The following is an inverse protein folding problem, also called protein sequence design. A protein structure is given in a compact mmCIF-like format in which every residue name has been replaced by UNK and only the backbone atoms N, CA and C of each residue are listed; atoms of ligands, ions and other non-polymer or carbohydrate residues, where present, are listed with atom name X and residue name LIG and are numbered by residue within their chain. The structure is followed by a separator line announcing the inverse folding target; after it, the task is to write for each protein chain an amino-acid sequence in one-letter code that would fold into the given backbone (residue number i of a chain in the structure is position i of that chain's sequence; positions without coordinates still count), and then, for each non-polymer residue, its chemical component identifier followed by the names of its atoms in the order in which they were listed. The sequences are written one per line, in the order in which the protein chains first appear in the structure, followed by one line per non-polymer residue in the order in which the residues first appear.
data_IF_861556193293
#
_entry.id   IF_861556193293
#
_cell.length_a   1.000
_cell.length_b   1.000
_cell.length_c   1.000
_cell.angle_alpha   90.00
_cell.angle_beta   90.00
_cell.angle_gamma   90.00
#
_symmetry.space_group_name_H-M   'P 1'
#
loop_
_entity.id
_entity.type
_entity.pdbx_description
1 polymer ?
#
# COMPACT_ATOMS: atom_id res chain seq x y z
N UNK A 1 -5.32 -16.64 9.19
CA UNK A 1 -5.42 -15.67 8.72
C UNK A 1 -5.26 -14.73 9.66
N UNK A 2 -3.89 -14.16 9.73
CA UNK A 2 -3.89 -13.64 11.19
C UNK A 2 -3.31 -11.95 10.93
N UNK A 3 -4.63 -11.36 11.75
CA UNK A 3 -4.55 -10.12 11.94
C UNK A 3 -3.24 -9.61 12.46
N UNK A 4 -2.55 -8.48 11.36
CA UNK A 4 -2.09 -7.62 11.41
C UNK A 4 -1.70 -7.19 9.98
N UNK A 5 -1.87 -6.85 9.14
CA UNK A 5 -1.14 -6.23 8.09
C UNK A 5 -0.22 -4.72 8.31
N UNK A 6 0.98 -5.25 8.82
CA UNK A 6 2.05 -4.43 9.22
C UNK A 6 2.50 -4.06 8.12
N UNK A 7 1.64 -2.78 7.25
CA UNK A 7 2.04 -1.73 5.92
C UNK A 7 3.32 -1.45 6.06
N UNK A 8 4.08 -1.22 7.17
CA UNK A 8 5.29 -1.04 7.05
C UNK A 8 6.13 -2.14 6.98
N UNK A 9 5.50 -3.46 7.41
CA UNK A 9 6.54 -4.71 7.23
C UNK A 9 6.67 -5.01 5.56
N UNK A 10 5.32 -4.60 4.76
CA UNK A 10 4.71 -4.71 3.25
C UNK A 10 6.11 -3.99 2.34
N UNK A 11 5.91 -2.79 3.26
CA UNK A 11 6.89 -1.89 2.54
C UNK A 11 8.24 -2.06 2.78
N UNK A 12 8.90 -2.38 3.70
CA UNK A 12 10.16 -3.04 3.94
C UNK A 12 10.98 -4.36 3.02
N UNK A 13 9.42 -4.94 3.29
CA UNK A 13 10.25 -6.70 2.14
C UNK A 13 10.19 -6.01 0.78
N UNK A 14 9.51 -4.93 0.33
CA UNK A 14 9.00 -4.90 -1.12
C UNK A 14 10.36 -3.44 -1.57
N UNK A 15 10.84 -3.46 -0.40
CA UNK A 15 12.37 -2.34 -0.43
C UNK A 15 11.45 -0.93 -0.97
N UNK A 16 10.40 -0.66 -0.79
CA UNK A 16 9.46 0.72 -1.01
C UNK A 16 9.07 1.40 -0.26
N UNK A 17 8.92 3.13 0.00
CA UNK A 17 8.77 4.25 0.94
C UNK A 17 7.13 3.92 0.84
N UNK A 18 5.92 4.31 1.83
CA UNK A 18 4.85 4.67 1.27
C UNK A 18 4.81 6.18 0.22
N UNK A 19 5.85 6.89 0.22
CA UNK A 19 5.72 7.85 -0.67
C UNK A 19 5.94 7.05 -2.10
N UNK A 20 6.91 6.60 -1.94
CA UNK A 20 6.56 5.86 -3.89
C UNK A 20 6.06 5.43 -4.23
N UNK A 21 4.93 4.48 -3.57
CA UNK A 21 3.82 4.28 -3.41
C UNK A 21 2.75 4.82 -3.78
N UNK A 22 2.79 6.17 -3.26
CA UNK A 22 1.47 7.13 -3.41
C UNK A 22 1.64 7.99 -5.04
N UNK A 23 3.16 8.05 -5.00
CA UNK A 23 3.49 8.43 -6.67
C UNK A 23 3.15 7.46 -7.56
N UNK A 24 3.22 6.86 -7.51
CA UNK A 24 3.04 5.26 -8.39
C UNK A 24 1.52 5.41 -8.25
N UNK A 25 0.71 5.47 -7.47
CA UNK A 25 -0.72 5.69 -7.31
C UNK A 25 -1.58 6.82 -7.99
N UNK A 26 -0.40 8.10 -8.10
CA UNK A 26 -0.83 9.17 -8.67
C UNK A 26 -1.51 10.15 -7.00
N UNK A 27 -0.96 9.52 -5.82
CA UNK A 27 -1.05 10.38 -5.07
C UNK A 27 0.04 11.22 -4.00
N UNK A 28 -0.22 11.99 -3.72
CA UNK A 28 0.79 12.79 -2.69
C UNK A 28 0.85 12.21 -1.42
N UNK A 29 1.77 12.67 -0.62
CA UNK A 29 2.13 11.90 0.58
C UNK A 29 0.45 12.46 1.46
N UNK A 30 0.12 13.29 1.69
CA UNK A 30 -0.92 13.55 2.55
C UNK A 30 -1.54 13.02 2.34
N UNK A 31 -2.92 12.64 1.11
CA UNK A 31 -3.87 11.65 0.35
C UNK A 31 -3.21 10.27 0.89
N UNK A 32 -2.18 9.73 0.89
CA UNK A 32 -1.84 8.28 0.55
C UNK A 32 -1.76 7.75 2.37
N UNK A 33 -1.21 8.90 3.23
CA UNK A 33 -1.42 8.77 4.64
C UNK A 33 -2.96 8.03 4.98
N UNK A 34 -3.81 9.50 4.30
CA UNK A 34 -5.30 9.27 4.40
C UNK A 34 -5.72 7.63 4.65
N UNK A 35 -5.26 7.56 2.86
CA UNK A 35 -6.25 6.00 2.34
C UNK A 35 -5.21 4.63 3.08
N UNK A 36 -4.00 5.21 3.37
CA UNK A 36 -3.43 3.90 4.24
C UNK A 36 -4.62 3.99 5.57
N UNK A 37 -4.45 5.01 6.43
CA UNK A 37 -5.17 4.90 7.92
C UNK A 37 -6.78 4.25 7.08
N UNK A 38 -7.82 4.86 6.25
CA UNK A 38 -8.84 4.14 5.95
C UNK A 38 -9.11 3.21 5.59
N UNK A 39 -7.98 2.25 5.21
CA UNK A 39 -7.78 1.12 4.86
C UNK A 39 -7.11 0.03 5.76
N UNK A 40 -5.96 0.37 7.20
CA UNK A 40 -5.45 -0.56 7.65
C UNK A 40 -6.51 0.34 8.93
N UNK A 41 -6.51 1.06 9.31
CA UNK A 41 -7.37 1.39 10.66
C UNK A 41 -8.67 1.13 10.35
N UNK A 42 -9.77 2.01 9.21
CA UNK A 42 -10.53 1.83 9.17
C UNK A 42 -10.92 0.44 8.91
N UNK A 43 -10.68 -0.24 8.24
CA UNK A 43 -10.49 -1.57 7.69
C UNK A 43 -11.67 -1.03 6.53
N UNK A 44 -11.30 -0.70 6.12
CA UNK A 44 -12.05 -0.26 4.37
C UNK A 44 -13.16 -0.17 4.40
N UNK A 45 -13.59 0.34 5.74
CA UNK A 45 -15.44 0.45 6.49
C UNK A 45 -15.54 1.97 5.53
N UNK A 46 -14.57 2.95 5.70
CA UNK A 46 -15.05 4.45 5.33
C UNK A 46 -14.46 4.74 4.15
N UNK A 47 -13.76 3.56 3.31
CA UNK A 47 -13.49 3.74 2.45
C UNK A 47 -13.92 4.09 0.71
N UNK A 48 -14.09 5.10 0.28
CA UNK A 48 -15.22 5.37 -1.20
C UNK A 48 -14.38 3.72 -1.83
N UNK A 49 -15.28 3.32 -2.93
CA UNK A 49 -15.09 2.91 -4.22
C UNK A 49 -13.56 2.93 -5.44
N UNK A 50 -13.59 4.88 -5.21
CA UNK A 50 -12.06 5.04 -5.52
C UNK A 50 -10.74 4.87 -4.79
N UNK A 51 -11.26 4.48 -3.22
CA UNK A 51 -10.55 4.59 -2.42
C UNK A 51 -9.59 3.17 -2.17
N UNK A 52 -10.96 2.17 -2.38
CA UNK A 52 -10.58 0.50 -2.59
C UNK A 52 -9.87 0.58 -3.74
N UNK A 53 -10.00 0.92 -4.78
CA UNK A 53 -9.01 0.49 -6.24
C UNK A 53 -8.19 1.56 -6.00
N UNK A 54 -7.70 2.37 -5.95
CA UNK A 54 -6.40 3.22 -5.32
C UNK A 54 -5.49 2.09 -4.22
N UNK A 55 -6.14 1.34 -3.38
CA UNK A 55 -5.59 0.80 -2.14
C UNK A 55 -4.77 -0.81 -3.21
N UNK A 56 -5.70 -1.46 -3.96
CA UNK A 56 -6.04 -2.47 -4.97
C UNK A 56 -4.39 -2.22 -5.92
N UNK A 57 -4.83 -0.50 -6.34
CA UNK A 57 -3.26 -0.54 -6.85
C UNK A 57 -1.94 -0.67 -6.36
N UNK A 58 -2.28 -0.01 -5.54
CA UNK A 58 -1.19 0.22 -4.20
C UNK A 58 -0.49 -1.33 -4.03
N UNK A 59 -1.63 -2.26 -3.53
CA UNK A 59 -0.96 -3.85 -2.74
C UNK A 59 -0.62 -4.01 -4.48
N UNK A 60 -0.90 -4.10 -5.31
CA UNK A 60 -0.38 -4.85 -6.68
C UNK A 60 0.80 -4.49 -7.20
N UNK A 61 1.45 -3.38 -6.53
CA UNK A 61 2.49 -2.27 -6.98
C UNK A 61 3.80 -3.09 -5.89
N UNK A 62 2.98 -3.17 -4.86
CA UNK A 62 4.28 -3.84 -3.56
C UNK A 62 4.42 -4.94 -3.97
N UNK A 63 3.74 -5.54 -4.08
CA UNK A 63 3.72 -7.17 -4.82
C UNK A 63 4.51 -7.34 -5.54
N UNK A 64 4.48 -6.68 -6.98
CA UNK A 64 5.36 -6.99 -8.25
C UNK A 64 6.80 -6.15 -7.52
N UNK A 65 6.80 -5.35 -6.54
CA UNK A 65 8.49 -4.73 -6.34
C UNK A 65 9.09 -5.44 -4.98
N UNK A 66 7.85 -7.01 -4.11
CA UNK A 66 8.46 -7.96 -3.61
C UNK A 66 9.12 -8.98 -4.54
N UNK A 67 8.57 -9.28 -5.78
CA UNK A 67 8.87 -10.05 -6.66
C UNK A 67 10.20 -9.46 -7.64
N UNK A 68 10.49 -8.51 -7.74
CA UNK A 68 11.80 -7.80 -8.05
C UNK A 68 12.72 -8.15 -7.22
N UNK A 69 12.89 -7.50 -6.16
CA UNK A 69 13.49 -8.20 -5.19
C UNK A 69 13.66 -9.51 -4.96
N UNK A 70 12.78 -10.36 -5.18
CA UNK A 70 12.91 -11.77 -4.91
C UNK A 70 13.99 -11.98 -6.22
N UNK A 71 13.72 -12.08 -7.11
CA UNK A 71 14.38 -12.13 -8.29
C UNK A 71 16.04 -11.68 -8.30
N UNK A 72 15.96 -10.28 -8.01
CA UNK A 72 17.51 -9.55 -7.44
C UNK A 72 18.68 -10.25 -6.06
N UNK A 73 17.58 -11.22 -5.49
CA UNK A 73 18.51 -11.57 -4.10
C UNK A 73 19.29 -13.07 -4.49
#
# INVERSE_FOLDING_TARGET
MSDKWDWRQELAEAKVSQEQVGKQIGLKKTPMSTLVKKMIVGKGLTATDLDKKRWSDALDYIAFKKEQVKKEA
#
